data_IF_609588710275
#
_entry.id   IF_609588710275
#
_cell.length_a   1.000
_cell.length_b   1.000
_cell.length_c   1.000
_cell.angle_alpha   90.00
_cell.angle_beta   90.00
_cell.angle_gamma   90.00
#
_symmetry.space_group_name_H-M   'P 1'
#
loop_
_entity.id
_entity.type
_entity.pdbx_description
1 polymer ?
#
# COMPACT_ATOMS: atom_id res chain seq x y z
N UNK A 1 -3.24 18.60 8.07
CA UNK A 1 -1.58 17.97 8.77
C UNK A 1 -0.85 18.23 7.43
N UNK A 2 0.12 18.87 6.85
CA UNK A 2 1.60 19.08 6.36
C UNK A 2 1.43 17.51 5.49
N UNK A 3 1.13 17.58 4.31
CA UNK A 3 1.57 16.25 3.00
C UNK A 3 3.49 16.32 3.18
N UNK A 4 3.89 17.28 3.83
CA UNK A 4 5.79 17.21 3.49
C UNK A 4 5.95 17.06 4.84
N UNK A 5 5.64 15.91 5.57
CA UNK A 5 6.27 15.07 6.73
C UNK A 5 6.86 14.55 6.14
N UNK A 6 8.65 13.88 5.94
CA UNK A 6 9.66 13.85 5.73
C UNK A 6 9.41 12.12 6.28
N UNK A 7 9.44 12.34 7.17
CA UNK A 7 9.17 10.73 7.72
C UNK A 7 8.32 10.01 7.33
N UNK A 8 6.59 10.66 7.53
CA UNK A 8 5.28 9.57 7.03
C UNK A 8 6.04 9.41 5.67
N UNK A 9 6.70 10.52 4.76
CA UNK A 9 6.63 10.36 2.94
C UNK A 9 7.66 8.86 2.71
N UNK A 10 8.65 8.92 3.83
CA UNK A 10 10.12 7.89 3.93
C UNK A 10 8.91 6.41 4.32
N UNK A 11 7.99 6.56 5.31
CA UNK A 11 6.94 5.15 5.67
C UNK A 11 6.32 4.76 4.96
N UNK A 12 5.51 5.54 3.99
CA UNK A 12 4.55 5.02 3.03
C UNK A 12 5.46 5.15 1.23
N UNK A 13 6.86 5.28 1.21
CA UNK A 13 7.71 4.52 -0.23
C UNK A 13 7.94 3.68 0.12
N UNK A 14 8.37 3.57 1.53
CA UNK A 14 8.83 1.63 2.09
C UNK A 14 7.89 0.73 2.21
N UNK A 15 5.99 1.15 2.88
CA UNK A 15 5.43 0.60 2.15
C UNK A 15 4.72 0.14 0.84
N UNK A 16 4.98 1.25 0.02
CA UNK A 16 4.46 0.85 -1.03
C UNK A 16 5.55 0.01 -2.00
N UNK A 17 6.63 0.45 -2.01
CA UNK A 17 7.96 -0.60 -2.76
C UNK A 17 7.58 -2.12 -1.22
N UNK A 18 7.64 -2.68 -0.10
CA UNK A 18 7.24 -3.92 0.56
C UNK A 18 5.93 -4.40 -0.22
N UNK A 19 4.64 -3.60 -0.71
CA UNK A 19 3.67 -4.04 -1.02
C UNK A 19 3.92 -4.56 -2.62
N UNK A 20 5.01 -3.90 -2.97
CA UNK A 20 5.01 -4.54 -4.47
C UNK A 20 5.99 -5.40 -4.47
N UNK A 21 6.97 -5.47 -3.97
CA UNK A 21 7.68 -6.74 -3.84
C UNK A 21 6.84 -8.50 -3.21
N UNK A 22 6.19 -8.20 -2.33
CA UNK A 22 4.98 -9.12 -1.77
C UNK A 22 4.40 -9.54 -3.03
N UNK A 23 3.55 -8.17 -3.86
CA UNK A 23 2.68 -8.94 -4.52
C UNK A 23 3.39 -9.31 -6.20
N UNK A 24 4.86 -8.95 -6.59
CA UNK A 24 5.61 -10.23 -7.71
C UNK A 24 6.06 -11.27 -7.11
N UNK A 25 6.06 -11.34 -6.03
CA UNK A 25 6.91 -13.03 -5.06
C UNK A 25 5.25 -13.44 -4.88
N UNK A 26 4.13 -13.19 -4.74
CA UNK A 26 3.21 -14.42 -4.93
C UNK A 26 2.62 -15.53 -6.29
N UNK A 27 3.39 -14.78 -6.93
CA UNK A 27 3.76 -15.47 -7.82
C UNK A 27 5.36 -16.02 -8.42
N UNK A 28 6.13 -16.23 -7.76
CA UNK A 28 7.33 -16.49 -7.88
C UNK A 28 7.28 -18.04 -7.49
N UNK A 29 8.04 -18.86 -8.24
CA UNK A 29 8.21 -20.01 -8.02
C UNK A 29 9.47 -20.74 -6.69
N UNK A 30 10.23 -19.43 -6.23
CA UNK A 30 11.19 -19.66 -5.52
C UNK A 30 11.05 -19.16 -4.07
N UNK A 31 9.99 -18.04 -4.21
CA UNK A 31 9.97 -17.78 -2.66
C UNK A 31 8.40 -18.37 -2.26
N UNK A 32 8.09 -18.65 -1.05
CA UNK A 32 6.81 -19.19 -0.66
C UNK A 32 5.65 -18.66 -1.14
N UNK A 33 4.99 -18.23 -2.34
CA UNK A 33 4.10 -16.97 -2.70
C UNK A 33 2.97 -17.01 -1.82
N UNK A 34 2.50 -18.21 -0.99
CA UNK A 34 1.54 -18.52 0.21
C UNK A 34 2.14 -17.54 1.33
N UNK A 35 2.95 -17.32 1.89
CA UNK A 35 3.31 -16.59 2.66
C UNK A 35 3.91 -15.07 2.14
N UNK A 36 3.68 -14.55 1.35
CA UNK A 36 3.51 -13.40 -0.15
C UNK A 36 1.96 -13.08 0.46
N UNK A 37 1.13 -14.20 -0.19
CA UNK A 37 0.03 -13.48 0.01
C UNK A 37 -0.22 -13.44 1.58
N UNK A 38 -0.20 -14.38 2.39
CA UNK A 38 -0.71 -14.32 3.94
C UNK A 38 -0.27 -13.01 4.42
N UNK A 39 0.90 -12.34 3.79
CA UNK A 39 1.60 -11.04 4.71
C UNK A 39 0.04 -9.63 3.64
N UNK A 40 -0.02 -9.84 2.58
CA UNK A 40 -0.68 -8.78 1.99
C UNK A 40 -2.31 -9.32 2.41
N UNK A 41 -2.74 -10.08 3.10
CA UNK A 41 -4.02 -10.05 3.33
C UNK A 41 -4.00 -9.80 4.90
N UNK A 42 -2.92 -10.02 5.45
CA UNK A 42 -2.85 -9.09 7.42
C UNK A 42 -2.60 -7.79 7.00
N UNK A 43 -2.05 -7.25 5.78
CA UNK A 43 -2.21 -5.61 5.59
C UNK A 43 -3.43 -5.08 5.31
N UNK A 44 -3.76 -5.64 4.66
CA UNK A 44 -5.71 -5.27 3.85
C UNK A 44 -6.37 -5.65 5.59
N UNK A 45 -6.22 -6.52 5.96
CA UNK A 45 -7.11 -6.60 6.97
C UNK A 45 -6.91 -5.48 8.70
N UNK A 46 -5.44 -5.09 8.64
CA UNK A 46 -4.66 -4.29 9.77
C UNK A 46 -5.67 -3.01 9.43
N UNK A 47 -4.90 -2.55 8.13
CA UNK A 47 -5.66 -1.59 7.06
C UNK A 47 -6.77 -1.04 7.25
N UNK A 48 -8.22 -2.22 7.32
CA UNK A 48 -9.26 -2.38 7.47
C UNK A 48 -10.31 -2.30 8.45
N UNK A 49 -9.41 -2.00 10.11
CA UNK A 49 -9.62 -2.09 11.20
C UNK A 49 -9.32 -0.49 11.40
N UNK A 50 -9.14 0.51 10.32
CA UNK A 50 -8.88 1.77 10.72
C UNK A 50 -10.28 2.52 10.73
N UNK A 51 -10.72 3.36 11.13
CA UNK A 51 -11.62 4.14 11.32
C UNK A 51 -11.80 4.76 9.88
N UNK A 52 -13.09 5.05 9.48
CA UNK A 52 -13.01 5.49 8.13
C UNK A 52 -12.28 6.29 7.53
N UNK A 53 -12.30 7.69 8.57
CA UNK A 53 -12.11 8.98 8.52
C UNK A 53 -10.27 8.81 8.14
N UNK A 54 -10.09 7.82 8.87
CA UNK A 54 -7.99 7.70 9.40
C UNK A 54 -7.91 6.65 8.00
N UNK A 55 -8.89 5.89 7.65
CA UNK A 55 -8.68 4.84 5.81
C UNK A 55 -8.35 5.34 5.19
N UNK A 56 -9.46 6.87 4.61
CA UNK A 56 -9.75 7.77 3.69
C UNK A 56 -8.62 8.38 3.57
N UNK A 57 -8.22 8.99 4.64
CA UNK A 57 -6.97 9.60 4.75
C UNK A 57 -5.59 9.09 4.08
N UNK A 58 -5.30 7.30 4.47
CA UNK A 58 -4.55 6.57 4.48
C UNK A 58 -4.28 6.73 2.92
N UNK A 59 -5.42 6.38 2.38
CA UNK A 59 -5.85 6.17 0.89
C UNK A 59 -5.18 7.27 0.39
N UNK A 60 -5.37 8.75 0.74
CA UNK A 60 -5.10 9.88 -0.16
C UNK A 60 -3.60 9.81 0.57
N UNK A 61 -2.97 9.82 1.18
CA UNK A 61 -1.54 9.83 1.59
C UNK A 61 -0.68 8.62 0.46
N UNK A 62 -1.24 7.65 0.35
CA UNK A 62 -0.56 6.95 -0.68
C UNK A 62 -0.57 7.19 -2.00
N UNK A 63 -1.71 8.07 -2.80
CA UNK A 63 -1.95 8.13 -4.05
C UNK A 63 -0.93 9.51 -4.18
N UNK A 64 -0.93 10.57 -3.14
CA UNK A 64 -0.12 11.31 -3.56
C UNK A 64 1.21 11.21 -3.36
N UNK A 65 1.37 9.75 -3.52
CA UNK A 65 3.16 9.42 -3.32
C UNK A 65 3.36 8.72 -5.13
N UNK A 66 2.45 8.69 -6.23
CA UNK A 66 2.36 8.43 -7.51
C UNK A 66 3.17 8.80 -8.21
N UNK A 67 3.48 10.42 -8.18
CA UNK A 67 4.64 11.68 -8.51
C UNK A 67 5.92 10.62 -8.14
N UNK A 68 6.28 10.68 -6.80
CA UNK A 68 7.62 10.10 -6.65
C UNK A 68 8.02 8.69 -7.09
N UNK A 69 6.69 7.88 -7.77
CA UNK A 69 6.92 6.58 -7.93
C UNK A 69 6.52 6.33 -9.92
N UNK A 70 6.99 6.75 -10.76
CA UNK A 70 6.61 6.95 -11.84
C UNK A 70 6.96 6.04 -12.75
N UNK A 71 7.54 4.70 -12.31
CA UNK A 71 7.02 3.71 -13.07
C UNK A 71 6.37 2.63 -12.36
N UNK A 72 4.97 3.32 -11.35
CA UNK A 72 4.42 2.54 -10.79
C UNK A 72 3.25 3.34 -10.54
N UNK A 73 3.16 4.03 -11.00
CA UNK A 73 2.21 5.15 -11.22
C UNK A 73 0.67 4.56 -10.91
N UNK A 74 0.27 3.74 -11.90
CA UNK A 74 -1.31 2.85 -12.06
C UNK A 74 -1.18 1.78 -10.43
N UNK A 75 -0.06 1.27 -9.90
CA UNK A 75 -0.11 0.78 -9.13
C UNK A 75 -0.31 1.02 -7.34
N UNK A 76 0.63 2.70 -7.61
CA UNK A 76 0.19 3.38 -6.51
C UNK A 76 -1.05 3.88 -5.93
N UNK A 77 -1.59 4.23 -7.45
CA UNK A 77 -2.68 4.93 -7.28
C UNK A 77 -4.33 3.60 -7.09
N UNK A 78 -4.01 2.75 -7.48
CA UNK A 78 -4.75 1.31 -6.95
C UNK A 78 -4.28 0.54 -6.24
N UNK A 79 -3.33 0.88 -4.99
CA UNK A 79 -3.08 0.58 -4.09
C UNK A 79 -4.08 0.56 -2.71
N UNK A 80 -4.96 1.34 -2.59
CA UNK A 80 -5.50 1.67 -1.72
C UNK A 80 -6.66 1.19 -1.97
N UNK A 81 -7.08 0.77 -3.31
CA UNK A 81 -8.22 0.12 -3.04
C UNK A 81 -7.79 -1.52 -3.05
N UNK A 82 -6.99 -1.61 -3.99
CA UNK A 82 -6.45 -3.06 -3.62
C UNK A 82 -6.02 -3.97 -2.01
N UNK A 83 -5.65 -2.55 -1.30
CA UNK A 83 -5.78 -3.06 0.13
C UNK A 83 -6.96 -2.94 1.45
N UNK A 84 -8.39 -2.53 0.60
CA UNK A 84 -9.55 -1.87 1.75
C UNK A 84 -9.39 -0.53 2.19
N UNK A 85 -8.74 -0.07 1.30
CA UNK A 85 -8.78 1.87 2.11
C UNK A 85 -9.85 2.55 1.33
N UNK A 86 -10.02 2.50 0.37
CA UNK A 86 -11.49 2.62 0.15
C UNK A 86 -12.90 1.49 0.09
N UNK A 87 -13.96 2.02 0.89
CA UNK A 87 -14.90 1.29 0.56
C UNK A 87 -15.63 2.36 -0.99
N UNK A 88 -16.42 1.58 -1.65
CA UNK A 88 -17.72 1.88 -1.81
C UNK A 88 -18.79 1.59 -1.35
#
# INVERSE_FOLDING_TARGET
>A
MRDDDPVLNVVLDSLISCVALLDEHVHDEFMDGRIALKQLENLSYDFGQLPDEQRRRLAALIRARAAAHPHMTAFVEGLPDSLGLDDD
#
